data_IF_863502731069
#
_entry.id   IF_863502731069
#
_cell.length_a   1.000
_cell.length_b   1.000
_cell.length_c   1.000
_cell.angle_alpha   90.00
_cell.angle_beta   90.00
_cell.angle_gamma   90.00
#
_symmetry.space_group_name_H-M   'P 1'
#
loop_
_entity.id
_entity.type
_entity.pdbx_description
1 polymer ?
#
# COMPACT_ATOMS: atom_id res chain seq x y z
N UNK A 1 45.69 -36.07 38.14
CA UNK A 1 44.42 -35.81 38.35
C UNK A 1 43.07 -35.40 38.77
N UNK A 2 43.37 -34.31 39.75
CA UNK A 2 42.83 -32.88 39.92
C UNK A 2 42.58 -31.96 38.70
N UNK A 3 43.79 -31.79 37.83
CA UNK A 3 43.82 -30.43 37.13
C UNK A 3 42.94 -31.14 35.82
N UNK A 4 42.24 -31.92 35.87
CA UNK A 4 41.83 -32.31 34.72
C UNK A 4 39.98 -32.42 34.83
N UNK A 5 40.13 -32.75 35.93
CA UNK A 5 38.78 -31.90 36.44
C UNK A 5 37.95 -30.64 36.46
N UNK A 6 39.33 -29.80 37.25
CA UNK A 6 39.44 -28.47 37.12
C UNK A 6 39.17 -28.10 35.71
N UNK A 7 39.96 -28.58 34.60
CA UNK A 7 39.39 -28.04 33.00
C UNK A 7 37.87 -28.21 32.79
N UNK A 8 37.52 -29.79 33.54
CA UNK A 8 35.74 -30.35 33.13
C UNK A 8 35.26 -29.36 33.26
N UNK A 9 35.39 -28.79 34.78
CA UNK A 9 34.49 -27.84 35.36
C UNK A 9 34.63 -26.31 34.90
N UNK A 10 35.44 -26.24 34.70
CA UNK A 10 36.09 -24.99 33.61
C UNK A 10 35.07 -24.56 32.31
N UNK A 11 35.19 -25.57 31.51
CA UNK A 11 34.36 -25.74 30.54
C UNK A 11 32.87 -25.65 30.76
N UNK A 12 32.30 -26.73 31.92
CA UNK A 12 31.21 -26.44 32.00
C UNK A 12 30.27 -25.15 32.19
N UNK A 13 31.06 -24.41 32.88
CA UNK A 13 30.91 -23.23 33.03
C UNK A 13 30.80 -21.92 32.56
N UNK A 14 31.57 -22.00 31.24
CA UNK A 14 32.00 -21.47 30.21
C UNK A 14 30.20 -21.60 28.97
N UNK A 15 29.83 -23.14 28.96
CA UNK A 15 28.83 -23.38 28.20
C UNK A 15 28.14 -22.89 28.67
N UNK A 16 27.27 -22.85 30.44
CA UNK A 16 26.23 -22.44 30.79
C UNK A 16 26.25 -20.78 30.87
N UNK A 17 28.12 -19.86 31.07
CA UNK A 17 27.54 -18.51 30.54
C UNK A 17 27.25 -17.90 29.30
N UNK A 18 27.30 -18.16 28.40
CA UNK A 18 27.02 -17.98 26.77
C UNK A 18 25.57 -17.34 27.47
N UNK A 19 25.78 -15.77 26.58
CA UNK A 19 24.44 -15.29 25.87
C UNK A 19 23.41 -16.03 25.39
N UNK A 20 22.22 -16.36 25.85
CA UNK A 20 20.94 -16.70 24.84
C UNK A 20 20.82 -15.30 23.97
N UNK A 21 21.86 -14.88 23.43
CA UNK A 21 21.60 -14.37 21.72
C UNK A 21 20.16 -14.31 21.53
N UNK A 22 18.93 -14.40 22.28
CA UNK A 22 17.60 -14.56 21.79
C UNK A 22 17.60 -14.07 19.93
N UNK A 23 17.17 -14.64 19.50
CA UNK A 23 17.31 -14.29 17.59
C UNK A 23 16.45 -13.23 17.82
N UNK A 24 16.63 -12.20 17.10
CA UNK A 24 15.57 -10.60 17.21
C UNK A 24 14.17 -11.34 16.31
N UNK A 25 13.68 -11.21 17.65
CA UNK A 25 11.78 -11.94 16.97
C UNK A 25 11.44 -10.14 16.58
N UNK A 26 12.41 -9.71 15.25
CA UNK A 26 11.83 -8.44 14.80
C UNK A 26 10.32 -8.81 14.43
N UNK A 27 9.20 -8.50 15.00
CA UNK A 27 8.20 -8.91 14.49
C UNK A 27 8.00 -7.94 13.28
N UNK A 28 7.80 -8.21 12.08
CA UNK A 28 7.53 -7.86 10.89
C UNK A 28 6.33 -7.59 10.74
N UNK A 29 5.84 -6.50 11.35
CA UNK A 29 4.64 -6.01 11.38
C UNK A 29 4.89 -5.22 9.80
N UNK A 30 4.09 -6.29 8.87
CA UNK A 30 4.00 -5.26 7.16
C UNK A 30 2.33 -4.32 7.85
N UNK A 31 2.91 -2.99 7.26
CA UNK A 31 1.55 -2.40 6.79
C UNK A 31 1.69 -2.26 5.82
N UNK A 32 0.11 -2.31 5.60
CA UNK A 32 -0.92 -2.55 4.29
C UNK A 32 -1.79 -1.10 4.11
N UNK A 33 -0.91 -0.39 2.91
CA UNK A 33 -1.50 1.05 2.41
C UNK A 33 -3.35 0.19 1.80
N UNK A 34 -4.21 0.65 2.94
CA UNK A 34 -5.32 0.24 2.13
C UNK A 34 -6.13 1.30 0.94
N UNK A 35 -5.23 2.30 0.87
CA UNK A 35 -5.30 3.32 -0.17
C UNK A 35 -5.08 2.93 -1.34
N UNK A 36 -3.84 2.29 -1.11
CA UNK A 36 -3.06 1.72 -2.89
C UNK A 36 -3.79 0.40 -3.11
N UNK A 37 -4.14 -0.58 -2.05
CA UNK A 37 -5.17 -1.35 -2.53
C UNK A 37 -6.21 -1.31 -3.26
N UNK A 38 -7.18 0.06 -2.37
CA UNK A 38 -7.86 -0.14 -3.34
C UNK A 38 -8.09 0.72 -4.99
N UNK A 39 -7.34 1.81 -5.14
CA UNK A 39 -6.96 2.40 -6.37
C UNK A 39 -6.23 1.62 -7.64
N UNK A 40 -5.50 0.14 -6.97
CA UNK A 40 -4.98 -0.46 -8.03
C UNK A 40 -6.02 -2.05 -7.73
N UNK A 41 -6.73 -1.73 -7.34
CA UNK A 41 -8.00 -3.33 -6.98
C UNK A 41 -8.46 -3.40 -9.11
N UNK A 42 -8.30 -4.60 -9.49
CA UNK A 42 -8.99 -4.96 -10.50
C UNK A 42 -10.45 -4.17 -11.08
N UNK A 43 -10.78 -4.54 -9.18
CA UNK A 43 -12.49 -4.23 -9.16
C UNK A 43 -12.91 -2.60 -9.08
N UNK A 44 -11.82 -1.75 -9.04
CA UNK A 44 -11.85 -0.55 -9.02
C UNK A 44 -11.72 0.29 -10.04
N UNK A 45 -10.73 -0.58 -10.77
CA UNK A 45 -10.61 -0.05 -12.54
C UNK A 45 -11.76 -0.91 -13.37
N UNK A 46 -12.85 -1.74 -12.73
CA UNK A 46 -13.96 -2.14 -13.74
C UNK A 46 -15.22 -1.42 -13.31
N UNK A 47 -15.32 -1.18 -12.22
CA UNK A 47 -15.84 0.05 -11.19
C UNK A 47 -16.09 1.69 -12.28
N UNK A 48 -14.95 2.19 -12.32
CA UNK A 48 -14.37 2.99 -13.15
C UNK A 48 -14.89 3.30 -14.20
N UNK A 49 -14.46 2.44 -15.01
CA UNK A 49 -14.73 2.11 -16.27
C UNK A 49 -16.29 2.40 -16.97
N UNK A 50 -17.20 1.68 -15.82
CA UNK A 50 -18.42 1.34 -15.73
C UNK A 50 -19.19 2.61 -15.60
N UNK A 51 -18.71 3.70 -14.92
CA UNK A 51 -18.76 4.79 -14.79
C UNK A 51 -18.53 5.88 -15.94
N UNK A 52 -17.56 5.40 -15.89
CA UNK A 52 -17.16 6.54 -17.68
C UNK A 52 -17.42 6.26 -19.03
N UNK A 53 -18.06 4.92 -18.93
CA UNK A 53 -19.21 4.71 -19.92
C UNK A 53 -20.41 5.74 -19.84
N UNK A 54 -21.14 5.08 -18.45
CA UNK A 54 -22.07 5.69 -17.80
C UNK A 54 -22.62 7.28 -18.23
N UNK A 55 -21.20 7.83 -17.80
CA UNK A 55 -21.17 9.65 -18.04
C UNK A 55 -20.87 10.08 -19.33
N UNK A 56 -20.20 9.44 -19.95
CA UNK A 56 -19.70 9.71 -21.30
C UNK A 56 -21.36 10.65 -22.11
N UNK A 57 -22.10 10.28 -22.22
CA UNK A 57 -23.29 10.78 -22.92
C UNK A 57 -23.51 12.21 -22.43
N UNK A 58 -23.08 11.98 -20.89
CA UNK A 58 -23.74 13.10 -20.25
C UNK A 58 -22.91 14.29 -20.47
N UNK A 59 -21.84 14.01 -20.68
CA UNK A 59 -20.54 14.84 -20.41
C UNK A 59 -20.53 15.20 -21.94
N UNK A 60 -20.93 14.77 -23.25
CA UNK A 60 -21.41 15.00 -24.47
C UNK A 60 -22.37 16.21 -24.49
N UNK A 61 -23.19 15.47 -23.78
CA UNK A 61 -24.52 17.01 -23.90
C UNK A 61 -24.33 18.44 -23.26
N UNK A 62 -23.27 18.16 -21.78
CA UNK A 62 -23.21 19.26 -21.00
C UNK A 62 -22.26 20.36 -22.28
N UNK A 63 -20.96 19.55 -22.72
CA UNK A 63 -20.56 20.25 -23.72
C UNK A 63 -21.18 20.70 -25.02
N UNK A 64 -21.80 20.50 -25.66
CA UNK A 64 -23.26 20.63 -26.46
C UNK A 64 -23.83 21.78 -26.45
N UNK A 65 -24.21 21.95 -25.11
CA UNK A 65 -25.07 22.43 -24.46
C UNK A 65 -24.50 24.13 -24.06
N UNK A 66 -23.25 23.76 -23.45
CA UNK A 66 -22.32 25.02 -23.49
C UNK A 66 -21.51 25.82 -24.26
N UNK A 67 -21.23 25.07 -25.93
CA UNK A 67 -20.91 25.67 -27.15
C UNK A 67 -22.26 26.17 -27.81
N UNK A 68 -23.73 25.48 -27.41
CA UNK A 68 -24.85 26.56 -28.29
C UNK A 68 -25.10 27.79 -27.10
N UNK A 69 -24.76 27.97 -26.24
CA UNK A 69 -25.11 28.65 -25.11
C UNK A 69 -23.88 29.68 -25.52
N UNK A 70 -22.76 29.49 -25.56
CA UNK A 70 -21.20 30.11 -26.06
C UNK A 70 -21.85 31.11 -27.51
N UNK A 71 -22.39 30.15 -28.58
CA UNK A 71 -23.02 31.14 -29.38
C UNK A 71 -24.16 32.13 -29.57
N UNK A 72 -24.82 31.55 -28.52
CA UNK A 72 -26.02 32.53 -28.41
C UNK A 72 -26.09 33.81 -27.68
N UNK A 73 -24.34 33.68 -26.67
CA UNK A 73 -23.72 35.12 -26.52
C UNK A 73 -23.30 35.76 -27.12
N UNK A 74 -22.31 34.82 -28.35
CA UNK A 74 -21.93 35.99 -29.14
C UNK A 74 -22.28 36.77 -30.17
N UNK A 75 -24.27 35.95 -30.57
CA UNK A 75 -24.52 36.66 -31.39
C UNK A 75 -25.46 37.79 -30.73
N UNK A 76 -25.07 37.85 -29.30
CA UNK A 76 -26.10 38.85 -28.87
C UNK A 76 -24.96 40.17 -28.07
N UNK A 77 -23.99 39.86 -28.44
CA UNK A 77 -22.64 41.08 -28.05
C UNK A 77 -22.27 41.35 -29.50
N UNK A 78 -22.55 40.92 -30.64
CA UNK A 78 -22.56 42.03 -31.79
C UNK A 78 -23.69 43.05 -32.37
#
# INVERSE_FOLDING_TARGET
>A
MKNKYLLGIFAVLVFIGQPVFSQDSAVRIGVVDMNKLLQESPQYQDMLSAVEEEFAPRVRDIEAKEASFNESRDQLQQ
#
